data_IF_831718827917
#
_entry.id   IF_831718827917
#
_cell.length_a   1.000
_cell.length_b   1.000
_cell.length_c   1.000
_cell.angle_alpha   90.00
_cell.angle_beta   90.00
_cell.angle_gamma   90.00
#
_symmetry.space_group_name_H-M   'P 1'
#
loop_
_entity.id
_entity.type
_entity.pdbx_description
1 polymer ?
#
# COMPACT_ATOMS: atom_id res chain seq x y z
N UNK A 1 18.32 -7.23 -7.82
CA UNK A 1 17.18 -6.74 -6.89
C UNK A 1 16.83 -5.46 -7.47
N UNK A 2 17.78 -4.54 -8.03
CA UNK A 2 17.16 -3.42 -9.06
C UNK A 2 16.15 -3.92 -9.96
N UNK A 3 16.91 -4.45 -11.10
CA UNK A 3 15.93 -5.19 -12.25
C UNK A 3 14.80 -5.58 -11.92
N UNK A 4 14.11 -6.63 -11.00
CA UNK A 4 13.15 -7.05 -10.21
C UNK A 4 12.15 -6.18 -9.73
N UNK A 5 12.84 -5.03 -8.99
CA UNK A 5 12.05 -4.00 -8.67
C UNK A 5 10.96 -3.09 -9.47
N UNK A 6 12.15 -2.84 -10.70
CA UNK A 6 12.15 -2.02 -11.90
C UNK A 6 11.01 -2.78 -12.53
N UNK A 7 11.19 -3.97 -13.13
CA UNK A 7 9.82 -4.76 -13.98
C UNK A 7 8.41 -4.69 -12.91
N UNK A 8 8.51 -4.99 -11.51
CA UNK A 8 7.47 -5.05 -10.73
C UNK A 8 6.72 -3.72 -10.62
N UNK A 9 7.38 -2.61 -11.07
CA UNK A 9 6.68 -1.43 -11.13
C UNK A 9 6.31 -1.26 -12.19
N UNK A 10 6.66 -1.56 -13.50
CA UNK A 10 6.15 -1.39 -14.51
C UNK A 10 5.22 -2.30 -14.54
N UNK A 11 4.97 -3.55 -14.19
CA UNK A 11 3.65 -4.05 -14.25
C UNK A 11 2.65 -3.23 -13.46
N UNK A 12 2.85 -2.77 -12.25
CA UNK A 12 1.98 -2.06 -11.31
C UNK A 12 1.57 -0.92 -12.14
N UNK A 13 1.92 -0.05 -12.84
CA UNK A 13 1.88 1.02 -13.30
C UNK A 13 0.86 0.51 -14.82
N UNK A 14 1.00 -0.65 -15.38
CA UNK A 14 0.21 -0.91 -16.49
C UNK A 14 -1.26 -1.38 -15.61
N UNK A 15 -1.08 -1.99 -14.53
CA UNK A 15 -2.45 -2.58 -14.24
C UNK A 15 -3.32 -1.26 -13.23
N UNK A 16 -2.35 -0.38 -12.92
CA UNK A 16 -3.26 0.90 -12.97
C UNK A 16 -3.92 2.15 -13.69
N UNK A 17 -3.09 1.14 -15.33
CA UNK A 17 -3.17 2.07 -16.69
C UNK A 17 -5.06 2.38 -16.95
N UNK A 18 -5.40 3.57 -16.84
CA UNK A 18 -6.89 3.48 -17.80
C UNK A 18 -7.22 3.18 -18.62
N UNK A 19 -8.16 2.05 -18.61
CA UNK A 19 -8.54 0.93 -19.43
C UNK A 19 -10.29 0.54 -19.16
N UNK A 20 -10.69 -0.40 -19.75
CA UNK A 20 -11.65 -1.32 -19.11
C UNK A 20 -11.66 -2.16 -18.11
N UNK A 21 -12.76 -2.25 -17.35
CA UNK A 21 -12.71 -3.40 -16.37
C UNK A 21 -11.84 -4.79 -16.88
N UNK A 22 -12.68 -5.46 -17.92
CA UNK A 22 -11.71 -6.03 -18.34
C UNK A 22 -9.98 -6.27 -19.00
N UNK A 23 -9.91 -5.45 -19.30
CA UNK A 23 -7.99 -4.70 -19.39
C UNK A 23 -7.34 -4.70 -18.03
N UNK A 24 -7.91 -4.36 -17.11
CA UNK A 24 -7.91 -3.92 -15.87
C UNK A 24 -7.34 -5.33 -15.29
N UNK A 25 -8.76 -6.44 -15.35
CA UNK A 25 -8.01 -7.74 -14.28
C UNK A 25 -7.35 -8.57 -15.35
N UNK A 26 -7.15 -8.45 -16.65
CA UNK A 26 -6.02 -8.98 -17.56
C UNK A 26 -4.41 -8.45 -16.98
N UNK A 27 -4.62 -7.13 -16.36
CA UNK A 27 -3.54 -6.71 -16.07
C UNK A 27 -2.98 -7.07 -14.74
N UNK A 28 -4.30 -7.05 -13.91
CA UNK A 28 -3.83 -7.67 -12.37
C UNK A 28 -3.30 -9.02 -12.86
N UNK A 29 -3.78 -9.83 -13.30
CA UNK A 29 -3.45 -11.19 -13.33
C UNK A 29 -1.76 -11.02 -14.02
N UNK A 30 -1.40 -9.68 -15.20
CA UNK A 30 -0.29 -10.23 -15.26
C UNK A 30 0.67 -9.88 -14.62
N UNK A 31 0.35 -8.87 -13.43
CA UNK A 31 0.83 -8.47 -12.26
C UNK A 31 1.42 -9.56 -11.48
N UNK A 32 0.39 -10.71 -11.04
CA UNK A 32 0.73 -11.57 -10.28
C UNK A 32 1.12 -12.82 -10.41
N UNK A 33 1.08 -12.98 -12.15
CA UNK A 33 1.77 -14.04 -12.90
C UNK A 33 3.39 -13.70 -12.68
N UNK A 34 3.62 -12.53 -13.05
CA UNK A 34 5.14 -12.20 -12.62
C UNK A 34 5.59 -12.09 -10.96
N UNK A 35 4.40 -12.01 -9.70
CA UNK A 35 5.49 -12.53 -8.83
C UNK A 35 5.32 -14.11 -8.60
N UNK A 36 4.17 -15.10 -8.93
CA UNK A 36 4.15 -16.18 -9.22
C UNK A 36 5.79 -16.71 -10.01
N UNK A 37 5.48 -16.34 -11.21
CA UNK A 37 7.12 -16.84 -12.03
C UNK A 37 7.93 -16.27 -11.53
N UNK A 38 8.62 -15.33 -10.78
CA UNK A 38 10.21 -14.60 -10.40
C UNK A 38 10.10 -15.69 -8.55
N UNK A 39 10.89 -16.28 -8.89
CA UNK A 39 11.59 -16.97 -7.63
C UNK A 39 12.04 -16.39 -6.58
N UNK A 40 12.39 -15.11 -6.55
CA UNK A 40 12.50 -13.87 -5.23
C UNK A 40 11.65 -13.63 -5.20
N UNK A 41 10.72 -13.35 -5.83
CA UNK A 41 9.30 -12.44 -5.19
C UNK A 41 8.46 -13.33 -4.57
N UNK A 42 8.39 -14.75 -5.05
CA UNK A 42 7.23 -15.88 -4.94
C UNK A 42 7.76 -16.24 -3.24
N UNK A 43 9.18 -16.29 -3.20
CA UNK A 43 9.83 -16.80 -1.64
C UNK A 43 9.06 -15.54 -0.80
N UNK A 44 9.25 -14.33 -0.74
CA UNK A 44 8.63 -13.31 -0.34
C UNK A 44 7.41 -13.65 -0.09
N UNK A 45 6.48 -13.62 -0.79
CA UNK A 45 5.24 -14.04 -0.79
C UNK A 45 4.07 -15.19 0.36
N UNK A 46 5.09 -16.42 -0.41
CA UNK A 46 5.12 -17.51 0.80
C UNK A 46 5.41 -17.38 1.97
N UNK A 47 6.62 -16.89 2.04
CA UNK A 47 6.82 -16.47 3.63
C UNK A 47 5.68 -15.41 4.28
N UNK A 48 5.18 -14.84 3.61
CA UNK A 48 4.11 -13.62 4.18
C UNK A 48 2.79 -14.89 4.43
N UNK A 49 2.53 -15.80 3.74
CA UNK A 49 1.49 -16.37 3.79
C UNK A 49 1.78 -17.49 4.90
N UNK A 50 3.11 -18.03 5.02
CA UNK A 50 3.73 -18.78 6.48
C UNK A 50 2.95 -17.93 7.43
N UNK A 51 3.86 -17.02 7.82
CA UNK A 51 3.47 -15.72 8.78
C UNK A 51 1.65 -15.60 9.11
N UNK A 52 1.47 -15.50 8.29
CA UNK A 52 -0.24 -15.62 8.17
C UNK A 52 -1.14 -16.17 9.09
N UNK A 53 -0.60 -17.94 8.55
CA UNK A 53 -1.15 -18.84 9.34
C UNK A 53 -0.72 -19.13 10.30
N UNK A 54 0.11 -19.04 10.77
CA UNK A 54 1.47 -19.19 11.77
C UNK A 54 0.14 -18.01 13.13
N UNK A 55 0.28 -16.20 12.75
CA UNK A 55 -0.35 -15.71 14.15
C UNK A 55 -1.66 -15.74 14.02
N UNK A 56 -2.35 -15.84 12.95
CA UNK A 56 -4.04 -16.13 12.90
C UNK A 56 -4.57 -17.51 13.30
N UNK A 57 -3.76 -18.80 13.70
CA UNK A 57 -3.62 -19.62 14.68
C UNK A 57 -3.46 -19.51 15.81
N UNK A 58 -2.32 -18.40 16.49
CA UNK A 58 -2.56 -17.82 17.59
C UNK A 58 -3.24 -17.53 18.09
N UNK A 59 -3.62 -16.47 17.63
CA UNK A 59 -4.98 -15.42 17.90
C UNK A 59 -6.17 -16.39 18.21
N UNK A 60 -6.62 -17.18 17.45
CA UNK A 60 -7.70 -18.13 17.22
C UNK A 60 -7.52 -18.66 18.63
N UNK A 61 -6.34 -19.68 19.15
CA UNK A 61 -5.86 -20.49 19.91
C UNK A 61 -6.35 -19.96 21.16
N UNK A 62 -5.47 -18.56 21.74
CA UNK A 62 -5.67 -17.54 22.32
C UNK A 62 -6.88 -17.12 23.04
N UNK A 63 -7.89 -16.96 22.12
CA UNK A 63 -9.33 -16.62 22.06
C UNK A 63 -10.24 -17.75 22.83
N UNK A 64 -9.68 -18.64 21.76
CA UNK A 64 -10.48 -20.25 22.40
C UNK A 64 -10.43 -20.75 23.71
N UNK A 65 -9.14 -20.51 24.20
CA UNK A 65 -8.12 -21.05 25.37
C UNK A 65 -8.67 -19.80 26.81
N UNK A 66 -9.48 -18.86 26.06
CA UNK A 66 -9.67 -17.70 27.30
C UNK A 66 -8.08 -16.58 27.52
N UNK A 67 -7.67 -16.93 27.04
CA UNK A 67 -6.33 -16.11 26.98
C UNK A 67 -6.16 -14.70 26.65
N UNK A 68 -7.24 -14.63 25.78
CA UNK A 68 -7.12 -13.11 25.44
C UNK A 68 -8.98 -12.87 24.88
N UNK A 69 -9.68 -11.61 25.05
CA UNK A 69 -10.88 -11.46 25.50
C UNK A 69 -11.35 -11.45 23.39
N UNK A 70 -12.36 -11.66 23.09
CA UNK A 70 -13.44 -11.63 22.07
C UNK A 70 -12.94 -9.98 21.21
N UNK A 71 -12.95 -9.24 21.73
CA UNK A 71 -12.75 -8.13 21.03
C UNK A 71 -11.45 -7.58 20.81
N UNK A 72 -9.96 -8.01 21.67
CA UNK A 72 -8.97 -8.17 21.55
C UNK A 72 -8.50 -9.19 20.41
N UNK A 73 -8.77 -10.33 20.73
CA UNK A 73 -8.61 -10.72 19.10
C UNK A 73 -9.31 -10.58 17.94
N UNK A 74 -10.04 -9.97 18.09
CA UNK A 74 -10.80 -9.16 16.40
C UNK A 74 -10.54 -8.47 16.12
N UNK A 75 -9.71 -7.22 17.10
CA UNK A 75 -8.97 -6.58 16.86
C UNK A 75 -7.37 -6.73 16.09
N UNK A 76 -6.42 -7.83 16.86
CA UNK A 76 -5.22 -8.41 16.45
C UNK A 76 -5.59 -8.77 15.02
N UNK A 77 -6.58 -9.81 14.72
CA UNK A 77 -7.14 -10.01 13.53
C UNK A 77 -7.44 -9.10 12.61
N UNK A 78 -7.66 -8.29 12.77
CA UNK A 78 -8.21 -6.92 11.76
C UNK A 78 -6.88 -6.58 11.64
N UNK A 79 -5.64 -6.37 12.72
CA UNK A 79 -4.73 -5.82 11.72
C UNK A 79 -3.65 -6.83 11.38
N UNK A 80 -3.41 -7.79 11.36
CA UNK A 80 -3.06 -9.20 11.04
C UNK A 80 -3.20 -9.00 9.32
N UNK A 81 -4.57 -8.74 9.38
CA UNK A 81 -5.48 -8.94 7.87
C UNK A 81 -4.97 -7.50 6.83
N UNK A 82 -4.51 -6.26 7.94
CA UNK A 82 -4.39 -5.09 7.00
C UNK A 82 -2.81 -4.30 6.73
N UNK A 83 -2.06 -5.33 7.67
CA UNK A 83 -0.77 -5.60 7.87
C UNK A 83 0.33 -6.17 6.95
N UNK A 84 -0.35 -7.96 6.93
CA UNK A 84 0.42 -9.00 6.06
C UNK A 84 0.38 -8.53 4.65
N UNK A 85 1.52 -8.55 4.19
CA UNK A 85 1.55 -8.99 2.50
C UNK A 85 0.38 -9.95 2.00
N UNK A 86 0.48 -11.59 2.39
CA UNK A 86 -0.33 -12.44 2.08
C UNK A 86 -1.63 -12.08 1.61
N UNK A 87 -2.19 -11.30 3.25
CA UNK A 87 -3.53 -11.11 3.35
C UNK A 87 -4.20 -9.88 2.80
N UNK A 88 -3.00 -9.06 2.17
CA UNK A 88 -3.67 -8.07 1.16
C UNK A 88 -3.61 -8.25 -0.13
N UNK A 89 -2.72 -9.21 -0.65
CA UNK A 89 -2.66 -9.88 -1.82
C UNK A 89 -3.85 -11.27 -1.99
N UNK A 90 -4.26 -12.19 -1.08
CA UNK A 90 -4.88 -13.31 -1.05
C UNK A 90 -6.29 -12.91 -1.71
N UNK A 91 -7.06 -11.68 -1.87
CA UNK A 91 -8.34 -11.71 -2.19
C UNK A 91 -8.23 -11.04 -3.96
N UNK A 92 -7.31 -10.23 -4.32
CA UNK A 92 -7.03 -10.58 -5.66
C UNK A 92 -6.13 -11.59 -6.04
N UNK A 93 -5.45 -12.47 -5.11
CA UNK A 93 -5.10 -13.99 -5.94
C UNK A 93 -5.63 -14.53 -6.30
N UNK A 94 -7.09 -14.87 -5.26
CA UNK A 94 -8.20 -15.98 -5.29
C UNK A 94 -9.08 -15.42 -6.41
N UNK A 95 -9.39 -14.04 -6.45
CA UNK A 95 -10.69 -14.27 -7.14
C UNK A 95 -10.28 -13.37 -9.02
N UNK A 96 -9.04 -13.34 -9.27
CA UNK A 96 -8.54 -12.79 -10.40
C UNK A 96 -7.49 -13.50 -11.18
N UNK A 97 -6.06 -13.79 -10.27
CA UNK A 97 -4.86 -14.58 -10.36
C UNK A 97 -5.41 -16.04 -10.97
N UNK A 98 -5.70 -16.61 -9.80
CA UNK A 98 -5.90 -18.36 -9.58
C UNK A 98 -7.21 -18.43 -11.17
N UNK A 99 -7.75 -17.70 -11.06
CA UNK A 99 -9.40 -17.90 -11.54
C UNK A 99 -9.34 -17.75 -13.64
N UNK A 100 -8.27 -16.80 -13.93
CA UNK A 100 -7.92 -16.81 -14.96
C UNK A 100 -6.44 -17.83 -15.17
N UNK A 101 -5.91 -18.03 -14.18
CA UNK A 101 -4.56 -19.13 -14.58
C UNK A 101 -5.18 -20.45 -14.58
N UNK A 102 -6.27 -20.83 -14.49
CA UNK A 102 -7.35 -22.38 -14.47
C UNK A 102 -7.87 -22.03 -15.99
N UNK A 103 -8.57 -20.50 -16.14
CA UNK A 103 -9.09 -20.42 -17.45
C UNK A 103 -8.40 -20.79 -18.72
N UNK A 104 -7.13 -20.41 -18.91
CA UNK A 104 -5.77 -20.43 -19.81
C UNK A 104 -5.59 -21.78 -19.87
N UNK A 105 -5.63 -22.91 -19.15
CA UNK A 105 -5.03 -23.87 -18.77
C UNK A 105 -6.33 -25.31 -19.88
N UNK A 106 -7.56 -24.95 -19.72
CA UNK A 106 -8.60 -25.40 -20.16
C UNK A 106 -8.97 -24.85 -21.96
N UNK A 107 -9.47 -26.06 -22.74
CA UNK A 107 -10.34 -25.63 -23.88
C UNK A 107 -11.90 -25.73 -23.56
N UNK A 108 -12.19 -25.74 -22.33
CA UNK A 108 -13.83 -26.02 -22.46
C UNK A 108 -14.07 -24.72 -22.31
N UNK A 109 -15.36 -25.10 -23.41
CA UNK A 109 -16.41 -23.71 -23.82
C UNK A 109 -17.06 -23.20 -22.33
N UNK A 110 -17.73 -22.56 -22.50
CA UNK A 110 -17.53 -20.90 -21.64
C UNK A 110 -18.85 -21.53 -20.35
N UNK A 111 -19.90 -22.82 -20.85
CA UNK A 111 -21.14 -22.91 -20.33
C UNK A 111 -20.47 -24.13 -19.62
N UNK A 112 -19.15 -24.54 -19.57
CA UNK A 112 -18.26 -25.66 -18.69
C UNK A 112 -17.08 -24.84 -17.76
N UNK A 113 -17.17 -23.57 -17.89
CA UNK A 113 -16.12 -22.76 -16.98
C UNK A 113 -16.52 -22.57 -15.98
N UNK A 114 -15.82 -22.02 -14.58
CA UNK A 114 -16.29 -21.31 -13.66
C UNK A 114 -16.93 -20.06 -13.83
N UNK A 115 -18.37 -20.14 -13.12
CA UNK A 115 -18.47 -18.29 -13.00
C UNK A 115 -18.25 -17.37 -13.57
N UNK A 116 -17.39 -17.29 -11.95
CA UNK A 116 -15.84 -16.19 -11.70
C UNK A 116 -15.46 -15.94 -13.00
N UNK A 117 -15.04 -16.41 -13.73
CA UNK A 117 -14.15 -16.19 -15.28
C UNK A 117 -15.17 -15.52 -16.50
N UNK A 118 -16.55 -16.55 -16.51
CA UNK A 118 -17.29 -15.95 -17.33
C UNK A 118 -17.62 -14.43 -16.99
N UNK A 119 -18.10 -14.10 -15.76
CA UNK A 119 -18.92 -12.56 -14.95
C UNK A 119 -17.17 -11.86 -15.27
N UNK A 120 -15.87 -11.97 -15.10
CA UNK A 120 -15.03 -11.46 -14.93
C UNK A 120 -14.84 -10.94 -16.57
N UNK A 121 -14.96 -11.59 -17.76
CA UNK A 121 -14.92 -11.27 -19.07
C UNK A 121 -15.67 -10.92 -19.63
N UNK A 122 -16.88 -11.22 -19.52
CA UNK A 122 -18.32 -11.00 -20.62
C UNK A 122 -19.35 -10.51 -19.61
N UNK A 123 -19.34 -10.39 -18.37
CA UNK A 123 -20.04 -9.70 -17.47
C UNK A 123 -21.24 -10.64 -17.28
N UNK A 124 -22.64 -9.98 -16.14
CA UNK A 124 -23.27 -11.33 -15.26
C UNK A 124 -24.38 -11.44 -16.60
N UNK A 125 -24.32 -10.50 -17.80
CA UNK A 125 -26.03 -10.59 -18.50
C UNK A 125 -25.52 -11.64 -20.02
N UNK A 126 -24.02 -11.81 -20.04
CA UNK A 126 -23.80 -13.07 -20.72
C UNK A 126 -23.96 -14.07 -20.11
N UNK A 127 -23.47 -14.13 -19.00
CA UNK A 127 -23.51 -15.72 -17.89
C UNK A 127 -24.95 -15.97 -18.17
N UNK A 128 -25.93 -15.24 -17.64
CA UNK A 128 -27.15 -15.27 -17.85
C UNK A 128 -28.03 -15.73 -19.07
N UNK A 129 -27.63 -15.50 -20.47
CA UNK A 129 -27.66 -16.09 -21.46
C UNK A 129 -26.97 -17.75 -21.59
N UNK A 130 -26.11 -17.87 -20.97
CA UNK A 130 -25.82 -19.60 -20.86
C UNK A 130 -26.59 -20.81 -20.37
N UNK A 131 -27.79 -19.76 -19.34
CA UNK A 131 -28.96 -20.84 -18.54
C UNK A 131 -27.83 -21.83 -17.34
N UNK A 132 -26.66 -21.88 -17.09
CA UNK A 132 -26.33 -22.68 -17.02
C UNK A 132 -26.31 -22.05 -14.61
N UNK A 133 -26.70 -21.35 -14.38
CA UNK A 133 -26.24 -21.19 -13.34
C UNK A 133 -27.67 -20.24 -12.65
N UNK A 134 -28.20 -20.57 -11.68
CA UNK A 134 -28.95 -20.10 -10.58
C UNK A 134 -28.58 -18.31 -10.99
N UNK A 135 -29.65 -17.04 -11.15
CA UNK A 135 -29.48 -15.34 -10.80
C UNK A 135 -28.86 -15.62 -9.81
N UNK A 136 -29.29 -15.89 -8.37
CA UNK A 136 -29.12 -15.86 -7.70
C UNK A 136 -26.97 -16.11 -6.88
N UNK A 137 -27.31 -17.09 -7.98
CA UNK A 137 -25.60 -18.06 -7.34
C UNK A 137 -24.80 -16.44 -7.84
N UNK A 138 -25.03 -16.58 -9.39
CA UNK A 138 -24.45 -15.25 -10.37
C UNK A 138 -24.22 -13.72 -9.99
N UNK A 139 -24.89 -13.71 -8.97
CA UNK A 139 -25.11 -12.32 -8.23
C UNK A 139 -24.28 -12.09 -7.32
N UNK A 140 -24.26 -13.66 -6.20
CA UNK A 140 -23.39 -13.01 -5.27
C UNK A 140 -21.65 -13.34 -5.73
N UNK A 141 -21.13 -13.84 -7.01
CA UNK A 141 -20.11 -13.85 -7.37
C UNK A 141 -19.61 -12.66 -8.22
N UNK A 142 -21.32 -12.01 -9.03
CA UNK A 142 -20.76 -10.61 -9.54
C UNK A 142 -20.40 -9.46 -8.74
N UNK A 143 -20.80 -9.46 -7.25
CA UNK A 143 -20.72 -9.21 -6.15
C UNK A 143 -19.06 -8.29 -6.18
N UNK A 144 -18.14 -9.30 -6.46
CA UNK A 144 -17.32 -9.01 -6.43
C UNK A 144 -16.13 -8.54 -7.55
N UNK A 145 -16.50 -7.98 -8.77
CA UNK A 145 -16.32 -7.61 -10.16
C UNK A 145 -17.14 -6.00 -10.15
N UNK A 146 -19.09 -6.12 -10.46
CA UNK A 146 -19.68 -4.85 -10.29
C UNK A 146 -19.57 -3.64 -9.51
N UNK A 147 -18.30 -2.76 -10.26
CA UNK A 147 -18.50 -1.29 -9.81
C UNK A 147 -16.65 -1.75 -8.46
N UNK A 148 -16.48 -2.75 -8.42
CA UNK A 148 -15.41 -3.09 -7.19
C UNK A 148 -13.85 -2.42 -7.86
N UNK A 149 -13.61 -2.21 -9.58
CA UNK A 149 -12.79 -1.59 -9.81
C UNK A 149 -11.72 -1.24 -8.66
N UNK A 150 -12.15 0.00 -8.45
CA UNK A 150 -11.62 1.26 -7.03
C UNK A 150 -10.90 0.40 -5.78
N UNK A 151 -12.00 -0.14 -5.83
CA UNK A 151 -11.44 -1.45 -4.22
C UNK A 151 -10.24 -2.13 -4.88
N UNK A 152 -10.19 -3.35 -5.78
CA UNK A 152 -8.78 -3.56 -6.01
C UNK A 152 -7.72 -2.74 -6.55
N UNK A 153 -7.73 -1.53 -7.01
CA UNK A 153 -6.76 -0.44 -7.53
C UNK A 153 -5.86 0.03 -5.68
N UNK A 154 -7.03 0.25 -4.87
CA UNK A 154 -7.02 0.21 -3.72
C UNK A 154 -5.63 -0.55 -2.72
N UNK A 155 -6.35 -2.15 -3.23
CA UNK A 155 -5.79 -3.06 -2.62
C UNK A 155 -4.46 -3.38 -3.09
N UNK A 156 -4.35 -3.27 -4.53
CA UNK A 156 -2.89 -3.49 -5.34
C UNK A 156 -2.43 -2.48 -5.10
N UNK A 157 -2.53 -1.09 -4.52
CA UNK A 157 -1.68 -0.21 -4.57
C UNK A 157 -0.83 -0.48 -2.69
N UNK A 158 -1.55 -0.64 -1.96
CA UNK A 158 -1.27 -1.55 -0.83
C UNK A 158 -0.51 -2.72 -0.79
N UNK A 159 -0.51 -3.73 -1.30
CA UNK A 159 0.09 -5.14 -1.80
C UNK A 159 1.72 -4.30 -2.09
N UNK A 160 0.78 -3.83 -3.52
CA UNK A 160 2.49 -3.26 -4.06
C UNK A 160 3.42 -2.75 -3.03
N UNK A 161 2.69 -1.86 -2.42
CA UNK A 161 3.89 -0.90 -1.05
C UNK A 161 4.55 -2.18 -0.39
N UNK A 162 3.81 -2.50 0.35
CA UNK A 162 3.85 -3.93 1.50
C UNK A 162 5.28 -4.83 1.03
N UNK A 163 5.14 -5.27 -1.00
CA UNK A 163 5.69 -6.24 -1.71
C UNK A 163 7.22 -5.63 -1.82
N UNK A 164 7.56 -4.08 -2.60
CA UNK A 164 8.59 -3.08 -2.08
C UNK A 164 9.46 -3.11 -0.91
N UNK A 165 8.66 -3.13 0.27
CA UNK A 165 8.96 -2.87 1.48
C UNK A 165 9.87 -4.23 1.91
N UNK A 166 9.26 -4.85 1.71
CA UNK A 166 9.91 -6.97 2.06
C UNK A 166 10.77 -7.38 1.11
N UNK A 167 11.04 -6.33 -0.19
CA UNK A 167 12.19 -6.72 -1.30
C UNK A 167 13.34 -5.66 -0.60
N UNK A 168 13.08 -4.45 -0.11
CA UNK A 168 13.80 -4.00 0.44
C UNK A 168 14.74 -4.52 1.61
N UNK A 169 14.30 -5.13 2.52
CA UNK A 169 14.38 -6.04 3.38
C UNK A 169 15.70 -7.19 2.95
N UNK A 170 15.40 -7.65 2.36
CA UNK A 170 16.04 -8.48 1.49
C UNK A 170 17.28 -8.50 0.78
N UNK A 171 17.77 -7.04 0.64
CA UNK A 171 19.05 -6.66 0.52
C UNK A 171 19.93 -6.68 1.74
N UNK A 172 21.20 -7.53 0.85
CA UNK A 172 22.10 -7.18 2.12
C UNK A 172 22.60 -6.22 2.46
N UNK A 173 22.59 -6.41 4.01
CA UNK A 173 23.42 -4.79 4.60
C UNK A 173 24.73 -4.96 3.96
N UNK A 174 24.69 -4.19 3.19
CA UNK A 174 25.92 -3.62 2.67
C UNK A 174 26.44 -2.55 3.61
N UNK A 175 27.44 -3.19 4.44
CA UNK A 175 28.26 -2.13 5.38
C UNK A 175 29.08 -1.22 4.21
N UNK A 176 28.55 0.11 4.75
CA UNK A 176 28.91 0.95 3.36
C UNK A 176 30.24 1.43 3.09
N UNK A 177 30.22 1.08 1.65
CA UNK A 177 31.61 1.53 1.48
C UNK A 177 31.47 3.20 1.23
N UNK A 178 32.33 3.90 1.87
CA UNK A 178 33.17 5.54 2.08
C UNK A 178 32.48 6.27 0.58
N UNK A 179 31.42 7.21 0.57
CA UNK A 179 31.32 8.12 -0.44
C UNK A 179 31.05 7.54 -1.83
N UNK A 180 29.48 7.26 -2.47
CA UNK A 180 28.97 8.31 -3.23
C UNK A 180 27.55 9.02 -2.63
N UNK A 181 27.20 9.91 -2.61
CA UNK A 181 25.85 10.48 -2.45
C UNK A 181 25.23 10.55 -3.79
N UNK A 182 23.66 10.29 -4.06
CA UNK A 182 22.75 10.77 -4.63
C UNK A 182 21.55 9.85 -4.72
N UNK A 183 19.90 10.05 -4.63
CA UNK A 183 19.57 10.98 -3.37
C UNK A 183 18.23 10.14 -3.38
N UNK A 184 17.70 9.70 -2.55
CA UNK A 184 16.13 10.25 -1.64
C UNK A 184 15.82 10.91 -0.84
N UNK A 185 15.01 11.99 -1.40
CA UNK A 185 14.82 13.13 -1.09
C UNK A 185 13.94 12.86 0.54
N UNK A 186 13.30 12.05 0.78
CA UNK A 186 12.81 11.89 2.14
C UNK A 186 11.80 9.94 2.08
N UNK A 187 12.65 9.30 2.64
CA UNK A 187 12.33 7.77 3.23
C UNK A 187 11.35 7.95 4.31
N UNK A 188 10.21 7.46 4.87
CA UNK A 188 9.97 6.49 5.80
C UNK A 188 8.97 5.21 6.17
N UNK A 189 9.50 4.59 7.18
CA UNK A 189 8.78 3.47 7.26
C UNK A 189 7.71 3.37 8.17
N UNK A 190 6.58 3.21 7.31
CA UNK A 190 5.04 3.42 8.34
C UNK A 190 4.79 2.51 9.25
N UNK A 191 5.65 1.62 9.51
CA UNK A 191 5.39 0.15 10.65
C UNK A 191 6.54 0.64 11.56
N UNK A 192 7.07 1.26 11.56
CA UNK A 192 8.59 1.10 12.56
C UNK A 192 8.73 3.36 13.05
N UNK A 193 8.65 3.50 12.02
CA UNK A 193 8.62 5.31 12.06
C UNK A 193 9.99 5.75 11.57
N UNK A 194 11.18 4.69 11.16
CA UNK A 194 12.24 4.74 10.77
C UNK A 194 12.13 5.72 9.24
N UNK A 195 13.41 7.19 9.40
CA UNK A 195 13.10 7.32 8.20
C UNK A 195 14.73 7.53 7.71
N UNK A 196 14.85 8.37 6.51
CA UNK A 196 16.07 8.43 5.91
C UNK A 196 15.62 9.98 5.48
N UNK A 197 16.62 10.83 5.37
CA UNK A 197 16.20 12.54 4.99
C UNK A 197 17.86 12.67 4.40
N UNK A 198 18.32 13.29 3.20
CA UNK A 198 19.95 12.90 3.10
C UNK A 198 20.79 12.53 4.04
N UNK A 199 21.47 13.00 4.76
CA UNK A 199 22.55 12.59 5.81
C UNK A 199 21.95 11.81 6.92
N UNK A 200 20.35 12.33 7.80
CA UNK A 200 19.48 12.10 8.90
C UNK A 200 19.18 11.21 8.68
N UNK A 201 19.09 10.19 10.03
CA UNK A 201 18.72 8.30 9.79
C UNK A 201 17.89 8.36 11.36
N UNK A 202 16.85 8.71 11.25
CA UNK A 202 16.36 8.68 12.63
C UNK A 202 15.24 8.02 13.04
N UNK A 203 13.95 7.82 13.96
CA UNK A 203 12.49 7.00 14.13
C UNK A 203 11.55 8.18 14.23
N UNK A 204 10.72 8.20 13.78
CA UNK A 204 9.59 8.81 14.61
C UNK A 204 8.30 8.20 15.35
N UNK A 205 8.17 7.74 15.93
CA UNK A 205 7.34 6.44 17.15
C UNK A 205 6.14 6.70 16.33
N UNK A 206 5.64 5.80 15.43
CA UNK A 206 4.21 5.69 15.08
C UNK A 206 3.01 6.48 16.00
N UNK A 207 3.38 6.23 17.10
CA UNK A 207 2.11 6.80 18.16
C UNK A 207 2.20 8.55 18.15
N UNK A 208 3.34 8.97 17.95
CA UNK A 208 3.38 10.63 17.99
C UNK A 208 2.50 10.98 16.91
N UNK A 209 2.66 12.54 17.23
CA UNK A 209 1.47 13.57 16.54
C UNK A 209 2.70 13.79 15.31
N UNK A 210 4.07 13.95 15.55
CA UNK A 210 4.76 14.00 13.94
C UNK A 210 4.98 12.69 13.41
N UNK A 211 4.72 11.46 13.39
CA UNK A 211 4.76 10.64 12.90
C UNK A 211 3.48 10.67 12.14
N UNK A 212 1.99 10.71 12.70
CA UNK A 212 0.68 10.84 11.73
C UNK A 212 0.73 12.46 11.10
N UNK A 213 1.13 13.44 11.03
CA UNK A 213 1.25 14.51 10.28
C UNK A 213 1.93 14.43 9.03
N UNK A 214 3.41 13.63 9.10
CA UNK A 214 4.26 13.69 8.15
C UNK A 214 3.83 12.42 7.17
N UNK A 215 3.39 11.53 7.97
CA UNK A 215 3.10 10.38 6.97
C UNK A 215 1.42 10.45 6.24
N UNK A 216 0.47 11.60 7.10
CA UNK A 216 -0.56 12.04 6.33
C UNK A 216 -0.29 13.05 5.24
N UNK A 217 0.98 13.97 5.29
CA UNK A 217 1.37 15.00 4.09
C UNK A 217 2.45 13.98 3.20
N UNK A 218 3.00 13.30 3.08
CA UNK A 218 4.08 11.88 2.53
C UNK A 218 2.57 11.37 1.69
N UNK A 219 1.79 10.86 1.92
CA UNK A 219 0.37 10.16 1.38
C UNK A 219 -0.70 11.18 0.50
N UNK A 220 -0.67 12.04 0.95
CA UNK A 220 -1.86 13.13 0.40
C UNK A 220 -1.86 13.05 -1.08
N UNK A 221 -2.38 13.41 -1.24
CA UNK A 221 -2.45 13.63 -3.08
C UNK A 221 -1.57 14.89 -3.57
N UNK A 222 -0.68 14.80 -4.26
CA UNK A 222 0.09 15.77 -4.73
C UNK A 222 0.99 16.57 -3.78
N UNK A 223 1.28 15.78 -2.58
CA UNK A 223 2.08 16.12 -0.86
C UNK A 223 1.10 16.96 -0.64
N UNK A 224 0.11 17.28 -0.77
CA UNK A 224 -0.59 18.23 -0.09
C UNK A 224 -1.68 18.07 0.63
N UNK A 225 -1.78 18.38 1.93
CA UNK A 225 -2.62 18.10 2.98
C UNK A 225 -3.06 19.68 3.17
N UNK A 226 -4.84 19.70 3.85
CA UNK A 226 -5.55 20.17 3.82
C UNK A 226 -5.02 20.37 5.75
N UNK A 227 -5.16 22.20 6.50
CA UNK A 227 -5.14 21.84 7.97
C UNK A 227 -6.05 20.62 8.72
N UNK A 228 -7.67 20.93 8.19
CA UNK A 228 -8.46 19.73 8.58
C UNK A 228 -7.79 18.46 8.38
N UNK A 229 -7.24 17.74 7.75
CA UNK A 229 -6.90 16.38 7.16
C UNK A 229 -5.65 16.17 7.83
N UNK A 230 -4.80 17.04 8.20
CA UNK A 230 -3.90 16.96 8.86
C UNK A 230 -3.93 16.94 10.49
N UNK A 231 -5.28 17.84 11.07
CA UNK A 231 -5.94 17.81 11.99
C UNK A 231 -6.07 16.20 12.57
N UNK A 232 -6.96 15.57 11.75
CA UNK A 232 -8.27 14.69 11.44
C UNK A 232 -7.16 13.23 11.82
N UNK A 233 -6.14 13.09 11.26
CA UNK A 233 -4.88 12.60 11.58
C UNK A 233 -4.21 12.03 13.18
N UNK A 234 -4.75 13.31 13.73
CA UNK A 234 -4.50 13.04 15.16
C UNK A 234 -5.70 12.99 16.09
N UNK A 235 -6.67 13.37 15.59
CA UNK A 235 -8.67 13.46 15.93
C UNK A 235 -8.96 13.10 15.29
N UNK A 236 -9.84 12.13 14.64
CA UNK A 236 -10.25 11.72 13.62
C UNK A 236 -11.53 12.42 13.56
N UNK A 237 -12.30 12.36 15.09
CA UNK A 237 -13.62 13.38 15.44
C UNK A 237 -13.59 14.37 15.16
N UNK A 238 -12.51 15.17 14.58
CA UNK A 238 -12.41 16.76 14.18
C UNK A 238 -13.62 17.00 13.26
N UNK A 239 -14.34 17.84 13.20
CA UNK A 239 -15.30 17.85 12.08
C UNK A 239 -14.78 19.56 11.46
N UNK A 240 -14.37 20.37 12.04
CA UNK A 240 -13.77 22.14 11.91
C UNK A 240 -12.62 22.33 12.33
N UNK A 241 -11.78 23.26 11.92
CA UNK A 241 -10.73 23.52 12.40
C UNK A 241 -10.45 25.09 12.98
N UNK A 242 -10.03 25.15 14.18
CA UNK A 242 -9.56 26.40 14.56
C UNK A 242 -8.30 27.13 14.43
N UNK A 243 -8.32 28.40 14.81
CA UNK A 243 -7.14 28.68 15.17
C UNK A 243 -6.36 28.30 16.25
N UNK A 244 -6.48 27.83 17.30
CA UNK A 244 -5.51 27.63 18.05
C UNK A 244 -5.03 26.03 17.32
N UNK A 245 -5.82 24.80 17.01
CA UNK A 245 -5.52 23.65 15.97
C UNK A 245 -4.65 24.11 14.62
N UNK A 246 -4.80 25.26 13.90
CA UNK A 246 -3.77 25.72 13.52
C UNK A 246 -2.49 26.13 13.78
N UNK A 247 -2.45 26.57 15.15
CA UNK A 247 -0.91 27.12 15.84
C UNK A 247 -0.30 25.80 16.49
N UNK A 248 -1.08 25.16 16.81
CA UNK A 248 -0.87 23.23 17.00
C UNK A 248 0.00 22.71 16.16
N UNK A 249 -0.72 22.60 14.70
CA UNK A 249 0.16 21.58 13.44
C UNK A 249 1.54 22.66 13.20
N UNK A 250 1.11 24.04 13.48
CA UNK A 250 2.83 24.95 13.47
C UNK A 250 3.27 24.25 13.89
N UNK A 251 3.43 24.11 14.83
CA UNK A 251 4.72 23.17 16.16
C UNK A 251 4.78 22.01 16.02
N UNK A 252 3.81 21.42 15.15
CA UNK A 252 3.92 19.82 15.43
C UNK A 252 4.92 19.57 13.78
N UNK A 253 4.22 20.72 12.91
CA UNK A 253 5.97 20.65 11.78
C UNK A 253 6.92 21.24 11.95
N UNK A 254 6.98 22.33 13.31
CA UNK A 254 8.48 22.68 13.44
C UNK A 254 9.41 22.00 14.22
N UNK A 255 8.57 20.52 15.12
CA UNK A 255 9.27 19.34 15.18
C UNK A 255 9.67 18.14 14.68
N UNK A 256 8.49 18.21 13.45
CA UNK A 256 9.30 17.76 11.99
C UNK A 256 10.43 17.95 11.60
N UNK A 257 10.30 19.32 10.96
CA UNK A 257 11.39 19.96 10.66
C UNK A 257 12.84 19.73 11.29
N UNK A 258 12.89 19.99 12.94
CA UNK A 258 14.28 19.11 13.81
C UNK A 258 14.76 18.29 13.82
N UNK A 259 13.39 16.88 13.68
CA UNK A 259 13.85 16.00 13.57
C UNK A 259 14.61 15.40 12.58
N UNK A 260 14.45 15.80 11.11
CA UNK A 260 14.19 16.07 9.83
C UNK A 260 15.68 16.88 10.38
N UNK A 261 16.54 17.71 10.80
CA UNK A 261 17.73 18.50 11.05
C UNK A 261 17.86 19.48 9.68
N UNK A 262 16.12 19.67 9.43
CA UNK A 262 15.92 21.13 8.90
C UNK A 262 16.18 22.40 9.74
N UNK A 263 16.24 22.40 10.74
CA UNK A 263 15.68 23.60 11.81
C UNK A 263 16.40 22.73 13.13
N UNK A 264 17.40 23.87 13.71
CA UNK A 264 17.76 25.04 13.73
C UNK A 264 18.64 25.23 12.25
N UNK A 265 18.50 25.82 10.72
CA UNK A 265 19.35 26.70 10.30
C UNK A 265 20.49 27.05 10.03
N UNK A 266 21.48 26.11 10.08
CA UNK A 266 22.79 25.67 10.16
C UNK A 266 23.48 25.45 8.29
N UNK A 267 24.69 25.63 7.78
CA UNK A 267 25.56 24.89 7.23
C UNK A 267 25.27 23.58 6.80
N UNK A 268 25.05 22.67 7.96
CA UNK A 268 25.06 21.36 8.07
C UNK A 268 23.35 21.22 7.97
N UNK A 269 22.40 22.20 7.88
CA UNK A 269 21.04 21.49 7.98
C UNK A 269 20.38 20.98 6.45
N UNK A 270 19.63 20.29 6.43
CA UNK A 270 18.78 19.75 5.32
C UNK A 270 17.79 20.34 4.78
N UNK A 271 17.73 20.65 3.53
CA UNK A 271 16.63 21.44 2.57
C UNK A 271 15.11 21.45 3.08
N UNK A 272 14.64 22.74 3.31
CA UNK A 272 13.24 22.66 3.55
C UNK A 272 12.58 22.36 3.07
N UNK A 273 11.54 21.19 2.87
CA UNK A 273 10.56 20.63 2.19
C UNK A 273 9.30 20.80 2.41
N UNK A 274 8.86 21.81 3.47
CA UNK A 274 7.48 21.90 3.99
C UNK A 274 7.28 23.36 3.81
N UNK A 275 6.21 23.56 2.52
CA UNK A 275 5.73 24.77 2.65
C UNK A 275 4.28 24.99 2.83
N UNK A 276 4.14 26.28 3.48
CA UNK A 276 2.47 26.27 4.49
C UNK A 276 1.95 27.28 3.09
N UNK A 277 0.94 26.72 2.66
CA UNK A 277 -0.20 27.23 1.89
C UNK A 277 -1.32 27.99 2.70
N UNK A 278 -1.66 29.57 2.82
CA UNK A 278 -2.33 30.16 3.27
C UNK A 278 -3.63 29.54 3.42
N UNK A 279 -3.91 29.64 4.84
CA UNK A 279 -5.38 29.11 4.95
C UNK A 279 -5.94 28.27 4.26
N UNK A 280 -4.88 27.62 3.65
CA UNK A 280 -5.43 25.52 2.95
C UNK A 280 -5.22 25.14 4.05
N UNK A 281 -3.74 24.43 3.89
CA UNK A 281 -2.59 23.52 4.54
C UNK A 281 -1.04 23.71 4.28
N UNK A 282 -0.69 22.80 3.94
CA UNK A 282 1.03 21.96 3.98
C UNK A 282 1.26 21.62 2.96
N UNK A 283 2.20 21.55 2.32
CA UNK A 283 2.73 20.93 0.95
C UNK A 283 4.23 20.03 1.02
N UNK A 284 4.96 19.55 0.66
CA UNK A 284 6.08 18.79 0.91
C UNK A 284 6.30 19.40 -0.97
N UNK A 285 7.48 20.16 -0.73
CA UNK A 285 7.83 20.17 -2.01
C UNK A 285 9.96 19.99 -1.93
N UNK A 286 10.16 19.11 -2.64
CA UNK A 286 11.47 18.58 -3.24
C UNK A 286 11.97 19.07 -4.41
N UNK A 287 12.82 19.96 -4.11
CA UNK A 287 14.14 20.54 -4.83
C UNK A 287 14.40 19.39 -5.83
N UNK A 288 14.64 19.00 -7.18
CA UNK A 288 15.64 18.38 -8.00
C UNK A 288 16.94 19.26 -8.24
N UNK A 289 18.13 18.51 -7.35
CA UNK A 289 19.13 19.04 -7.69
C UNK A 289 19.23 18.85 -9.24
N UNK A 290 19.29 19.96 -9.68
CA UNK A 290 19.25 20.27 -11.66
C UNK A 290 20.99 19.64 -11.36
N UNK A 291 21.66 19.25 -11.58
CA UNK A 291 23.32 18.54 -12.35
C UNK A 291 23.19 18.86 -13.43
N UNK A 292 22.92 19.52 -14.24
CA UNK A 292 23.46 19.75 -16.20
C UNK A 292 25.18 19.26 -15.96
N UNK A 293 25.23 18.77 -16.88
CA UNK A 293 26.67 18.15 -17.05
C UNK A 293 26.90 18.73 -18.66
N UNK A 294 28.43 19.57 -18.17
CA UNK A 294 28.98 19.91 -19.72
C UNK A 294 29.48 18.77 -20.14
#
# INVERSE_FOLDING_TARGET
>A
MDSIITDLNKRFDIALQESTDKEFYLNLYHYFDYIETTKEIKSIFDQSERDYYTKFREIKLKNATGQTDTETAKGQLRKLELFNLYALGCGIYMRIYLAISEYRKTDEVDDLQDPVIVLLFYGIEYAKKLKRWENEYLKQYNNWFGGKRSMYEAELKQFHLLMLEELAKQKPVVTPPENTAVKVPLYLNLTTGDFIFHSTRETFSPATQEFKVLSTLLYSKDYVATHLELYKAIHPNTERISKTQRDQLSLIIRNIKRKLNILPKTEESNPDIFKSIPKIGYSLVFKHSSVIPE
#
